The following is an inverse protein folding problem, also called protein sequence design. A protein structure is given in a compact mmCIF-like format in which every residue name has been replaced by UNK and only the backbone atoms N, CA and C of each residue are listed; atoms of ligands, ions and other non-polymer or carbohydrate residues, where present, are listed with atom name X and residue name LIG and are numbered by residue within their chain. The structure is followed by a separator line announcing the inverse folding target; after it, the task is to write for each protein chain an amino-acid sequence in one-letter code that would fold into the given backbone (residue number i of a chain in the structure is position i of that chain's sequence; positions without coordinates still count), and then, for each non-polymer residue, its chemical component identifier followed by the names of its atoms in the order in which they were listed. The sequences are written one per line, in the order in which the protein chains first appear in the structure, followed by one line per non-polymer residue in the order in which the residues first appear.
data_IF_601068198581
#
_entry.id   IF_601068198581
#
_cell.length_a   1.000
_cell.length_b   1.000
_cell.length_c   1.000
_cell.angle_alpha   90.00
_cell.angle_beta   90.00
_cell.angle_gamma   90.00
#
_symmetry.space_group_name_H-M   'P 1'
#
loop_
_entity.id
_entity.type
_entity.pdbx_description
1 polymer ?
#
# COMPACT_ATOMS: atom_id res chain seq x y z
N UNK A 1 -20.12 -2.77 19.50
CA UNK A 1 -21.41 -2.17 19.09
C UNK A 1 -21.80 -3.80 18.08
N UNK A 2 -23.36 -3.76 17.87
CA UNK A 2 -23.47 -4.41 17.04
C UNK A 2 -23.58 -3.85 15.47
N UNK A 3 -22.74 -3.98 14.34
CA UNK A 3 -22.58 -3.47 12.91
C UNK A 3 -24.32 -3.17 12.52
N UNK A 4 -24.23 -2.07 12.08
CA UNK A 4 -25.42 -2.13 11.26
C UNK A 4 -25.96 -3.11 10.40
N UNK A 5 -27.39 -3.09 10.18
CA UNK A 5 -28.22 -4.66 9.33
C UNK A 5 -27.47 -4.06 7.63
N UNK A 6 -26.31 -4.86 7.65
CA UNK A 6 -26.12 -4.61 5.96
C UNK A 6 -26.84 -5.31 5.57
N UNK A 7 -27.50 -4.80 4.43
CA UNK A 7 -28.31 -5.74 3.21
C UNK A 7 -27.51 -5.80 2.10
N UNK A 8 -27.69 -6.92 1.66
CA UNK A 8 -27.18 -7.26 0.18
C UNK A 8 -28.20 -6.50 -0.93
N UNK A 9 -27.07 -6.04 -1.96
CA UNK A 9 -27.59 -5.10 -2.64
C UNK A 9 -27.69 -5.91 -3.81
N UNK A 10 -27.94 -5.94 -4.84
CA UNK A 10 -27.70 -6.05 -6.40
C UNK A 10 -26.86 -5.01 -6.96
N UNK A 11 -25.44 -4.88 -7.97
CA UNK A 11 -25.20 -4.45 -8.26
C UNK A 11 -24.97 -4.76 -9.41
N UNK A 12 -25.46 -4.12 -10.62
CA UNK A 12 -25.40 -4.34 -11.87
C UNK A 12 -24.60 -3.32 -12.50
N UNK A 13 -23.93 -3.28 -14.16
CA UNK A 13 -23.63 -2.30 -14.83
C UNK A 13 -25.09 -1.64 -15.36
N UNK A 14 -24.74 -0.54 -16.19
CA UNK A 14 -25.70 -0.06 -16.70
C UNK A 14 -25.77 1.16 -17.58
N UNK A 15 -26.55 1.28 -18.14
CA UNK A 15 -26.29 2.66 -19.42
C UNK A 15 -27.65 3.35 -19.16
N UNK A 16 -28.30 3.65 -17.91
CA UNK A 16 -28.89 4.70 -17.65
C UNK A 16 -28.74 6.22 -16.89
N UNK A 17 -27.51 6.15 -16.25
CA UNK A 17 -26.59 7.10 -16.86
C UNK A 17 -25.44 6.88 -16.45
N UNK A 18 -24.45 7.75 -17.14
CA UNK A 18 -22.65 7.71 -16.74
C UNK A 18 -22.48 9.04 -16.54
N UNK A 19 -21.29 9.49 -15.19
CA UNK A 19 -20.26 10.07 -14.95
C UNK A 19 -19.75 10.35 -15.94
N UNK A 20 -18.69 9.18 -16.48
CA UNK A 20 -17.83 9.43 -17.88
C UNK A 20 -18.38 8.06 -18.73
N UNK A 21 -17.95 8.00 -19.89
CA UNK A 21 -17.95 7.19 -21.03
C UNK A 21 -19.65 7.04 -21.12
N UNK A 22 -20.38 5.64 -21.06
CA UNK A 22 -21.46 5.25 -21.26
C UNK A 22 -22.31 4.49 -20.41
N UNK A 23 -21.59 4.15 -19.62
CA UNK A 23 -22.29 3.33 -17.92
C UNK A 23 -21.37 3.62 -17.04
N UNK A 24 -22.53 3.09 -15.97
CA UNK A 24 -22.17 2.96 -14.66
C UNK A 24 -22.14 1.76 -13.93
N UNK A 25 -22.39 1.61 -12.80
CA UNK A 25 -22.40 1.00 -11.86
C UNK A 25 -23.86 1.29 -11.14
N UNK A 26 -25.26 0.64 -10.94
CA UNK A 26 -26.26 0.81 -10.47
C UNK A 26 -26.23 -0.26 -8.66
N UNK A 27 -26.57 0.07 -8.07
CA UNK A 27 -26.82 -0.85 -6.65
C UNK A 27 -28.31 -0.16 -6.25
N UNK A 28 -29.20 -1.59 -6.26
CA UNK A 28 -30.44 -1.59 -5.95
C UNK A 28 -30.62 -2.71 -4.66
N UNK A 29 -31.26 -2.24 -3.62
CA UNK A 29 -31.79 -2.68 -2.26
C UNK A 29 -33.43 -2.60 -2.08
N UNK A 30 -33.73 -3.82 -1.67
CA UNK A 30 -35.09 -4.08 -1.26
C UNK A 30 -35.44 -4.79 -0.35
N UNK A 31 -36.34 -4.53 0.82
CA UNK A 31 -37.12 -3.54 0.76
C UNK A 31 -36.12 -2.61 1.65
N UNK A 32 -36.22 -1.32 1.93
CA UNK A 32 -35.50 -0.45 2.79
C UNK A 32 -35.82 0.14 4.29
N UNK A 33 -35.13 0.30 5.34
CA UNK A 33 -35.73 0.95 6.51
C UNK A 33 -34.74 2.26 6.34
N UNK A 34 -35.35 3.14 6.98
CA UNK A 34 -34.48 4.36 7.56
C UNK A 34 -33.23 4.11 8.41
N UNK A 35 -32.77 4.47 8.47
CA UNK A 35 -31.40 4.51 9.27
C UNK A 35 -30.37 3.57 8.22
N UNK A 36 -30.85 2.35 7.17
CA UNK A 36 -30.02 1.30 6.91
C UNK A 36 -28.81 2.05 6.03
N UNK A 37 -27.66 1.28 5.95
CA UNK A 37 -26.48 1.54 5.28
C UNK A 37 -26.64 0.59 4.35
N UNK A 38 -25.98 1.36 2.84
CA UNK A 38 -25.60 0.03 1.44
C UNK A 38 -24.57 0.61 1.11
N UNK A 39 -24.04 -0.49 1.40
CA UNK A 39 -22.34 -0.73 1.04
C UNK A 39 -21.98 -1.03 -0.79
N UNK A 40 -20.97 -0.37 -1.37
CA UNK A 40 -20.92 -0.51 -2.57
C UNK A 40 -19.59 -0.42 -2.91
N UNK A 41 -18.61 -2.04 -2.98
CA UNK A 41 -17.60 -1.35 -2.98
C UNK A 41 -16.81 -2.45 -3.68
N UNK A 42 -15.28 -2.16 -4.19
CA UNK A 42 -14.38 -3.20 -4.70
C UNK A 42 -13.65 -3.46 -3.70
N UNK A 43 -12.50 -4.71 -4.00
CA UNK A 43 -11.81 -5.39 -3.19
C UNK A 43 -10.60 -4.61 -3.71
N UNK A 44 -9.75 -4.47 -2.64
CA UNK A 44 -8.88 -3.43 -2.75
C UNK A 44 -7.60 -4.37 -2.39
N UNK A 45 -7.61 -5.77 -1.80
CA UNK A 45 -6.79 -7.01 -1.43
C UNK A 45 -7.43 -8.00 -1.74
N UNK A 46 -6.58 -9.30 -2.27
CA UNK A 46 -7.23 -10.03 -2.77
C UNK A 46 -6.12 -11.14 -1.61
N UNK A 47 -7.03 -12.04 -0.94
CA UNK A 47 -6.90 -13.67 -0.04
C UNK A 47 -6.74 -14.06 -0.75
N UNK A 48 -6.33 -15.76 -0.34
CA UNK A 48 -6.25 -16.97 -1.22
C UNK A 48 -7.72 -17.33 -0.77
N UNK A 49 -8.26 -17.06 0.09
CA UNK A 49 -10.44 -17.20 0.29
C UNK A 49 -10.88 -16.92 -1.20
N UNK A 50 -10.69 -15.44 -1.51
CA UNK A 50 -11.28 -14.82 -2.74
C UNK A 50 -11.06 -15.52 -4.26
N UNK A 51 -10.40 -16.18 -4.61
CA UNK A 51 -9.78 -17.71 -5.30
C UNK A 51 -10.84 -18.80 -5.44
N UNK A 52 -11.53 -19.28 -6.24
CA UNK A 52 -11.85 -20.58 -6.78
C UNK A 52 -11.18 -21.67 -7.06
N UNK A 53 -9.58 -20.91 -8.11
CA UNK A 53 -8.92 -21.76 -8.70
C UNK A 53 -7.57 -21.79 -8.44
N UNK A 54 -7.52 -22.98 -8.03
CA UNK A 54 -5.52 -22.78 -7.08
C UNK A 54 -4.32 -22.83 -8.11
N UNK A 55 -5.18 -22.72 -9.47
CA UNK A 55 -4.13 -22.46 -10.17
C UNK A 55 -3.46 -21.43 -10.34
N UNK A 56 -3.99 -20.36 -9.70
CA UNK A 56 -3.29 -19.07 -9.88
C UNK A 56 -2.46 -18.69 -8.59
N UNK A 57 -0.94 -18.80 -8.73
CA UNK A 57 -0.32 -18.21 -7.93
C UNK A 57 -0.08 -16.62 -7.61
N UNK A 58 -1.12 -16.06 -7.15
CA UNK A 58 -1.34 -14.33 -7.25
C UNK A 58 -0.65 -13.64 -6.04
N UNK A 59 0.78 -12.86 -6.48
CA UNK A 59 1.29 -11.59 -5.94
C UNK A 59 0.55 -10.72 -6.11
N UNK A 60 0.02 -10.27 -4.93
CA UNK A 60 -0.54 -9.15 -4.77
C UNK A 60 -0.26 -8.08 -4.23
N UNK A 61 0.35 -6.62 -4.25
CA UNK A 61 0.47 -5.67 -3.28
C UNK A 61 -1.01 -5.05 -3.44
N UNK A 62 -1.21 -4.31 -1.97
CA UNK A 62 -2.61 -3.87 -1.95
C UNK A 62 -2.55 -2.85 -3.42
N UNK A 63 -3.83 -2.32 -3.72
CA UNK A 63 -4.27 -1.14 -4.88
C UNK A 63 -4.41 0.41 -3.87
N UNK A 64 -4.86 0.28 -2.77
CA UNK A 64 -5.11 1.34 -2.13
C UNK A 64 -4.17 1.03 -0.95
N UNK A 65 -3.95 2.51 -0.22
CA UNK A 65 -2.94 2.90 0.89
C UNK A 65 -3.24 3.77 1.78
N UNK A 66 -2.94 3.99 3.30
CA UNK A 66 -3.57 4.72 3.70
C UNK A 66 -2.56 5.94 3.43
N UNK A 67 -3.29 7.27 3.51
CA UNK A 67 -2.84 8.40 3.07
C UNK A 67 -3.05 8.62 1.90
N UNK A 68 -3.56 7.78 1.28
CA UNK A 68 -3.81 8.05 -0.31
C UNK A 68 -5.29 8.65 -0.47
N UNK A 69 -5.72 9.63 -1.87
CA UNK A 69 -6.99 9.79 -1.71
C UNK A 69 -8.01 9.16 -2.03
N UNK A 70 -8.93 8.58 -1.78
CA UNK A 70 -9.97 7.67 -2.74
C UNK A 70 -11.04 9.07 -3.69
N UNK A 71 -11.87 8.41 -4.79
CA UNK A 71 -12.57 9.75 -5.28
C UNK A 71 -13.55 8.62 -6.14
N UNK A 72 -14.52 9.07 -6.18
CA UNK A 72 -15.46 8.44 -6.85
C UNK A 72 -16.47 9.52 -7.19
N UNK A 73 -17.28 9.30 -8.08
CA UNK A 73 -18.79 10.07 -8.56
C UNK A 73 -20.19 9.24 -8.65
N UNK A 74 -21.18 9.88 -7.56
CA UNK A 74 -22.22 9.40 -7.36
C UNK A 74 -23.53 10.11 -8.04
N UNK A 75 -24.57 9.50 -7.75
CA UNK A 75 -26.21 10.11 -7.83
C UNK A 75 -27.24 9.01 -7.74
N UNK A 76 -28.41 9.85 -7.56
CA UNK A 76 -29.55 9.25 -6.97
C UNK A 76 -29.97 9.43 -8.59
N UNK A 77 -30.80 8.65 -9.00
CA UNK A 77 -32.01 8.59 -10.09
C UNK A 77 -32.86 9.04 -8.99
N UNK A 78 -33.92 10.42 -10.10
CA UNK A 78 -34.95 10.91 -9.44
C UNK A 78 -36.19 9.62 -9.14
N UNK A 79 -36.36 8.79 -9.21
CA UNK A 79 -37.39 7.88 -8.62
C UNK A 79 -36.63 7.25 -7.02
N UNK A 80 -35.10 7.57 -7.09
CA UNK A 80 -34.87 6.49 -6.00
C UNK A 80 -35.05 7.55 -4.37
N UNK A 81 -35.39 6.64 -3.66
CA UNK A 81 -35.47 7.73 -1.81
C UNK A 81 -33.84 8.19 -1.62
N UNK A 82 -34.32 9.24 -0.68
CA UNK A 82 -33.03 10.39 -0.66
C UNK A 82 -31.83 9.36 0.34
N UNK A 83 -31.11 9.66 0.22
CA UNK A 83 -29.69 9.60 0.70
C UNK A 83 -28.75 10.24 1.06
N UNK A 84 -27.79 10.25 2.06
CA UNK A 84 -26.47 10.91 2.17
C UNK A 84 -25.44 10.03 1.82
N UNK A 85 -24.71 10.34 1.70
CA UNK A 85 -23.60 9.49 0.60
C UNK A 85 -22.29 10.07 1.18
N UNK A 86 -21.29 8.95 1.82
CA UNK A 86 -19.87 9.20 2.14
C UNK A 86 -18.85 8.01 1.02
N UNK A 87 -17.87 8.62 0.49
CA UNK A 87 -16.33 7.40 0.45
C UNK A 87 -15.98 6.57 1.77
N UNK A 88 -15.48 5.44 1.59
CA UNK A 88 -15.35 4.84 2.59
C UNK A 88 -14.25 3.47 2.71
N UNK A 89 -13.22 3.74 3.20
CA UNK A 89 -12.60 2.31 3.35
C UNK A 89 -12.49 1.50 4.17
N UNK A 90 -12.51 0.22 4.33
CA UNK A 90 -12.40 -0.82 5.75
C UNK A 90 -11.19 -1.05 6.04
N UNK A 91 -10.37 -1.46 7.05
CA UNK A 91 -9.33 -2.15 7.32
C UNK A 91 -9.67 -3.54 7.25
N UNK A 92 -8.81 -4.47 6.35
CA UNK A 92 -8.97 -5.59 6.21
C UNK A 92 -8.42 -6.54 7.51
N UNK A 93 -8.07 -6.09 8.47
CA UNK A 93 -7.57 -6.73 9.67
C UNK A 93 -8.49 -6.46 11.06
N UNK A 94 -8.77 -5.19 11.10
CA UNK A 94 -9.84 -4.79 12.18
C UNK A 94 -11.18 -4.78 11.94
N UNK A 95 -11.20 -4.60 10.70
CA UNK A 95 -13.10 -4.41 10.04
C UNK A 95 -13.18 -3.10 10.31
N UNK A 96 -12.45 -2.24 10.98
CA UNK A 96 -13.14 -0.91 11.17
C UNK A 96 -13.14 -0.19 9.78
N UNK A 97 -14.40 0.76 9.91
CA UNK A 97 -14.51 1.78 8.28
C UNK A 97 -14.05 3.20 8.72
N UNK A 98 -13.02 3.56 8.00
CA UNK A 98 -12.94 5.08 7.71
C UNK A 98 -14.00 5.47 6.62
N UNK A 99 -14.79 6.71 7.38
CA UNK A 99 -15.19 7.41 6.24
C UNK A 99 -14.60 8.68 6.12
N UNK A 100 -14.77 9.21 4.89
CA UNK A 100 -14.83 10.90 4.47
C UNK A 100 -16.42 11.62 4.86
N UNK A 101 -16.37 12.75 4.56
CA UNK A 101 -17.13 13.64 4.82
C UNK A 101 -18.85 13.43 4.28
N UNK A 102 -19.77 13.00 4.80
CA UNK A 102 -21.23 12.56 4.77
C UNK A 102 -21.90 14.14 3.96
N UNK A 103 -21.93 13.58 2.39
CA UNK A 103 -23.13 14.44 1.49
C UNK A 103 -24.18 14.37 0.96
N UNK A 104 -25.38 15.05 1.57
CA UNK A 104 -26.86 14.99 0.87
C UNK A 104 -26.45 14.75 -0.62
N UNK A 105 -27.24 13.84 -0.96
CA UNK A 105 -27.11 13.19 -2.82
C UNK A 105 -28.59 14.24 -3.12
N UNK A 106 -28.13 15.10 -3.85
CA UNK A 106 -29.30 16.00 -5.01
C UNK A 106 -29.62 15.02 -5.63
N UNK A 107 -31.10 14.16 -6.30
CA UNK A 107 -31.75 13.80 -7.65
C UNK A 107 -31.15 14.00 -8.73
N UNK A 108 -31.16 12.84 -9.61
CA UNK A 108 -30.24 13.49 -11.21
C UNK A 108 -29.16 14.60 -11.44
N UNK A 109 -28.48 13.99 -10.15
CA UNK A 109 -27.49 14.96 -10.72
C UNK A 109 -26.54 14.07 -10.36
N UNK A 110 -24.97 14.01 -10.95
CA UNK A 110 -23.88 13.28 -10.54
C UNK A 110 -23.09 14.39 -9.74
N UNK A 111 -22.46 14.08 -8.39
CA UNK A 111 -21.64 14.32 -7.39
C UNK A 111 -20.40 14.10 -6.83
N UNK A 112 -19.73 14.75 -7.46
CA UNK A 112 -18.42 14.28 -7.52
C UNK A 112 -17.71 14.42 -5.53
N UNK A 113 -16.96 13.16 -4.92
CA UNK A 113 -16.56 12.96 -3.94
C UNK A 113 -15.21 12.67 -3.68
N UNK A 114 -14.25 13.26 -2.50
CA UNK A 114 -13.12 12.83 -2.47
C UNK A 114 -12.96 12.78 -1.06
N UNK A 115 -11.97 11.61 -0.52
CA UNK A 115 -11.91 10.94 0.60
C UNK A 115 -10.57 10.83 0.88
N UNK A 116 -9.50 11.70 1.60
CA UNK A 116 -8.23 11.29 1.96
C UNK A 116 -8.24 10.14 3.10
N UNK A 117 -7.43 8.80 2.89
CA UNK A 117 -7.63 8.37 3.44
C UNK A 117 -6.64 8.62 4.86
N UNK A 118 -7.37 8.10 6.40
CA UNK A 118 -6.00 8.94 7.57
C UNK A 118 -5.01 7.90 7.19
N UNK A 119 -3.78 8.34 7.62
CA UNK A 119 -2.38 7.36 7.84
C UNK A 119 -2.41 6.77 9.14
N UNK A 120 -2.27 5.49 8.84
CA UNK A 120 -2.24 4.49 9.97
C UNK A 120 -1.17 3.34 9.95
N UNK A 121 -1.05 2.72 11.14
CA UNK A 121 0.12 1.97 10.70
C UNK A 121 -0.46 0.35 10.78
N UNK A 122 0.63 -0.53 9.95
CA UNK A 122 -0.06 -2.13 9.64
C UNK A 122 -1.32 -2.27 9.13
N UNK A 123 -1.65 -0.81 8.42
CA UNK A 123 -2.67 -1.25 7.85
C UNK A 123 -3.51 -1.99 6.66
N UNK A 124 -3.64 -3.43 6.22
CA UNK A 124 -4.00 -3.61 4.69
C UNK A 124 -6.00 -2.76 4.42
N UNK A 125 -5.55 -2.12 3.65
CA UNK A 125 -7.28 -1.83 3.35
C UNK A 125 -7.32 -3.26 2.24
N UNK A 126 -8.81 -3.19 2.52
CA UNK A 126 -9.69 -4.78 1.72
C UNK A 126 -10.98 -4.04 1.03
N UNK A 127 -11.05 -3.05 1.19
CA UNK A 127 -12.14 -2.52 0.74
C UNK A 127 -11.86 -0.93 0.31
N UNK A 128 -12.52 -0.52 -0.56
CA UNK A 128 -12.80 1.27 -1.12
C UNK A 128 -14.12 0.95 -1.60
N UNK A 129 -15.04 2.16 -1.67
CA UNK A 129 -16.06 2.20 -1.82
C UNK A 129 -16.99 3.41 -1.63
N UNK A 130 -18.53 3.01 -1.42
CA UNK A 130 -19.27 4.29 -1.19
C UNK A 130 -20.39 3.81 -0.05
N UNK A 131 -21.00 4.57 1.46
CA UNK A 131 -21.64 4.19 1.39
C UNK A 131 -22.80 5.20 1.50
N UNK A 132 -24.10 4.61 1.20
CA UNK A 132 -25.26 5.48 1.19
C UNK A 132 -25.92 5.04 2.44
N UNK A 133 -26.30 6.32 3.41
CA UNK A 133 -27.12 6.38 4.44
C UNK A 133 -28.29 6.62 4.56
N UNK A 134 -29.29 5.61 4.41
CA UNK A 134 -30.69 6.04 3.52
C UNK A 134 -31.81 6.56 5.01
N UNK A 135 -31.66 7.89 4.03
CA UNK A 135 -32.89 8.91 4.66
C UNK A 135 -34.44 8.21 4.68
N UNK A 136 -35.12 8.52 5.82
CA UNK A 136 -36.44 8.29 5.82
C UNK A 136 -37.10 9.17 4.34
N UNK A 137 -38.05 8.12 3.43
CA UNK A 137 -39.17 8.34 2.51
C UNK A 137 -40.71 8.16 3.16
N UNK A 138 -41.53 8.58 3.23
CA UNK A 138 -43.07 8.42 3.78
C UNK A 138 -43.62 7.18 3.78
N UNK A 139 -42.92 6.44 2.46
CA UNK A 139 -43.95 5.07 1.90
C UNK A 139 -42.75 3.72 2.34
N UNK A 140 -43.49 3.06 3.08
CA UNK A 140 -42.09 1.77 3.37
C UNK A 140 -42.08 0.85 2.89
N UNK A 141 -42.01 1.11 1.03
CA UNK A 141 -42.41 0.54 0.12
C UNK A 141 -41.10 0.95 -0.93
N UNK A 142 -40.33 1.95 -0.45
CA UNK A 142 -39.25 2.50 -1.75
C UNK A 142 -37.99 1.80 -1.66
N UNK A 143 -37.88 1.42 -2.87
CA UNK A 143 -36.49 0.62 -2.98
C UNK A 143 -35.71 1.74 -3.65
N UNK A 144 -34.60 1.60 -2.89
CA UNK A 144 -33.17 2.19 -3.03
C UNK A 144 -32.61 1.70 -4.09
N UNK A 145 -32.10 2.86 -4.91
CA UNK A 145 -31.23 3.00 -5.91
C UNK A 145 -30.04 3.97 -6.06
N UNK A 146 -28.74 3.49 -6.30
CA UNK A 146 -27.83 4.59 -6.32
C UNK A 146 -27.24 4.17 -7.35
N UNK A 147 -26.60 5.31 -8.27
CA UNK A 147 -25.16 5.19 -9.24
C UNK A 147 -23.96 5.24 -8.58
N UNK A 148 -23.07 4.56 -9.39
CA UNK A 148 -21.39 4.91 -8.61
C UNK A 148 -21.08 4.75 -10.17
N UNK A 149 -20.19 6.09 -10.59
CA UNK A 149 -18.79 5.73 -11.55
C UNK A 149 -17.57 6.38 -11.05
N UNK A 150 -16.71 6.18 -11.69
CA UNK A 150 -15.56 7.07 -12.05
C UNK A 150 -14.65 6.70 -9.92
N UNK A 151 -14.85 4.99 -9.63
CA UNK A 151 -14.10 5.21 -8.45
C UNK A 151 -13.03 4.48 -8.53
N UNK A 152 -11.48 5.67 -7.76
CA UNK A 152 -10.17 5.37 -8.09
C UNK A 152 -9.46 5.90 -6.47
N UNK A 153 -8.01 5.84 -6.88
CA UNK A 153 -7.36 6.25 -5.54
C UNK A 153 -6.29 6.86 -6.23
N UNK A 154 -5.72 7.82 -5.44
CA UNK A 154 -4.29 8.41 -5.78
C UNK A 154 -3.57 9.01 -4.89
N UNK A 155 -2.75 9.14 -5.79
CA UNK A 155 -1.75 10.31 -4.16
C UNK A 155 -0.50 8.93 -3.70
N UNK A 156 0.72 10.08 -3.17
CA UNK A 156 1.56 9.07 -2.34
C UNK A 156 0.97 8.23 -0.84
N UNK A 157 1.07 7.34 -0.42
CA UNK A 157 0.94 6.37 0.54
C UNK A 157 1.81 7.25 1.78
N UNK A 158 0.97 7.17 3.09
CA UNK A 158 1.75 7.74 4.49
C UNK A 158 1.19 6.72 5.07
N UNK A 159 2.07 5.25 5.27
CA UNK A 159 1.80 4.28 6.49
C UNK A 159 3.52 3.34 7.11
N UNK A 160 3.10 2.69 7.62
CA UNK A 160 4.04 1.71 8.10
C UNK A 160 3.62 0.23 8.38
N UNK A 161 4.25 -0.37 7.43
CA UNK A 161 4.51 -1.86 7.32
C UNK A 161 5.35 -2.12 8.98
N UNK A 162 4.84 -3.31 9.65
CA UNK A 162 5.02 -3.57 11.20
C UNK A 162 4.87 -4.93 10.67
N UNK A 163 6.38 -5.82 10.78
CA UNK A 163 6.66 -7.14 10.91
C UNK A 163 6.09 -8.22 12.04
N UNK A 164 5.76 -7.29 12.83
CA UNK A 164 5.37 -7.96 13.97
C UNK A 164 3.50 -7.91 13.32
N UNK A 165 3.39 -7.39 12.76
CA UNK A 165 1.55 -7.87 12.97
C UNK A 165 1.35 -8.10 11.50
N UNK A 166 2.50 -8.55 10.34
CA UNK A 166 2.18 -9.30 9.05
C UNK A 166 2.11 -10.70 9.21
N UNK A 167 1.64 -11.19 7.94
CA UNK A 167 0.71 -12.73 8.00
C UNK A 167 1.64 -12.88 6.97
N UNK A 168 1.76 -14.53 6.75
CA UNK A 168 1.95 -15.60 6.04
C UNK A 168 0.88 -16.16 5.38
N UNK A 169 0.22 -15.77 4.14
CA UNK A 169 -1.16 -16.31 3.52
C UNK A 169 -0.74 -17.89 2.52
N UNK A 170 -1.43 -18.59 2.75
CA UNK A 170 -1.39 -19.99 1.96
C UNK A 170 -1.92 -19.92 0.77
N UNK A 171 -1.44 -19.85 -0.50
CA UNK A 171 -2.00 -19.95 -1.61
C UNK A 171 -1.36 -21.44 -2.02
N UNK A 172 -1.98 -21.77 -3.10
CA UNK A 172 -2.22 -22.98 -3.83
C UNK A 172 -1.34 -24.10 -3.21
N UNK A 173 -1.89 -24.50 -2.65
CA UNK A 173 -1.16 -25.72 -2.13
C UNK A 173 0.08 -25.93 -0.86
N UNK A 174 1.18 -25.23 -0.97
CA UNK A 174 2.40 -25.14 -0.79
C UNK A 174 2.69 -23.56 -0.54
N UNK A 175 2.58 -23.30 -1.09
CA UNK A 175 3.24 -21.53 -1.68
C UNK A 175 2.93 -20.83 -0.49
N UNK A 176 3.59 -20.31 0.39
CA UNK A 176 3.52 -19.50 1.40
C UNK A 176 3.96 -18.19 1.16
N UNK A 177 3.21 -17.16 0.95
CA UNK A 177 3.19 -15.57 0.97
C UNK A 177 3.65 -14.53 1.67
N UNK A 178 4.42 -14.10 2.35
CA UNK A 178 4.15 -13.00 3.40
C UNK A 178 3.08 -11.56 2.65
N UNK A 179 1.91 -11.54 3.30
CA UNK A 179 1.20 -10.47 3.23
C UNK A 179 1.89 -8.84 2.60
N UNK A 180 0.69 -8.80 1.43
CA UNK A 180 1.23 -7.71 0.88
C UNK A 180 2.57 -7.47 0.36
N UNK A 181 3.55 -8.43 -0.12
CA UNK A 181 5.03 -8.58 -0.51
C UNK A 181 4.60 -9.26 -2.17
N UNK A 182 4.96 -8.82 -3.21
CA UNK A 182 5.70 -9.62 -4.38
C UNK A 182 6.94 -10.33 -4.24
N UNK A 183 6.56 -11.33 -3.93
CA UNK A 183 8.33 -11.93 -4.26
C UNK A 183 8.59 -12.44 -5.58
N UNK A 184 9.92 -12.26 -6.24
CA UNK A 184 10.72 -12.54 -7.38
C UNK A 184 11.20 -13.53 -7.37
N UNK A 185 12.22 -13.54 -5.96
CA UNK A 185 13.22 -14.78 -5.81
C UNK A 185 13.91 -14.56 -4.48
N UNK A 186 14.59 -15.59 -3.92
CA UNK A 186 15.11 -15.72 -2.77
C UNK A 186 13.93 -16.71 -1.65
N UNK A 187 14.43 -16.69 -0.27
CA UNK A 187 13.86 -16.96 0.83
C UNK A 187 13.07 -15.74 1.69
N UNK A 188 11.90 -15.51 1.46
CA UNK A 188 11.10 -14.56 1.95
C UNK A 188 10.28 -15.26 3.19
N UNK A 189 10.25 -14.69 4.43
CA UNK A 189 9.60 -15.33 5.73
C UNK A 189 9.58 -14.83 6.44
N UNK A 190 8.94 -14.47 7.23
CA UNK A 190 8.21 -14.12 8.81
C UNK A 190 8.85 -14.96 9.57
N UNK A 191 10.05 -13.87 10.91
CA UNK A 191 10.68 -15.03 12.22
C UNK A 191 10.53 -13.67 13.11
N UNK A 192 10.29 -14.05 13.81
CA UNK A 192 10.02 -13.22 15.84
C UNK A 192 9.74 -11.51 15.22
N UNK A 193 8.65 -11.57 14.30
CA UNK A 193 8.57 -10.17 14.38
C UNK A 193 9.30 -9.33 13.29
N UNK A 194 10.13 -9.95 11.99
CA UNK A 194 10.87 -9.22 11.20
C UNK A 194 10.53 -10.32 9.74
N UNK A 195 10.16 -9.70 8.97
CA UNK A 195 10.53 -10.35 7.27
C UNK A 195 12.03 -10.57 7.39
N UNK A 196 12.61 -11.35 6.72
CA UNK A 196 13.86 -12.24 6.36
C UNK A 196 13.50 -12.37 4.66
N UNK A 197 14.69 -11.80 4.43
CA UNK A 197 15.05 -12.20 2.98
C UNK A 197 16.42 -13.21 2.69
N UNK A 198 16.17 -13.86 1.95
CA UNK A 198 17.86 -14.62 1.90
C UNK A 198 18.26 -15.17 0.57
N UNK A 199 18.98 -15.61 -0.08
CA UNK A 199 19.66 -15.69 -1.18
C UNK A 199 20.83 -16.75 -1.23
N UNK A 200 20.75 -17.61 -2.42
CA UNK A 200 22.72 -18.10 -2.29
C UNK A 200 22.81 -16.93 -3.69
N UNK A 201 22.11 -16.13 -4.75
CA UNK A 201 22.35 -15.93 -5.78
C UNK A 201 22.26 -13.95 -5.91
N UNK A 202 20.30 -13.97 -6.18
CA UNK A 202 19.51 -13.08 -5.52
C UNK A 202 18.46 -13.12 -4.71
N UNK A 203 17.66 -12.47 -4.07
CA UNK A 203 16.49 -12.38 -3.78
C UNK A 203 15.79 -11.02 -3.46
N UNK A 204 14.25 -10.97 -3.97
CA UNK A 204 14.12 -9.33 -4.14
C UNK A 204 12.26 -9.85 -3.70
N UNK A 205 11.91 -8.52 -3.23
CA UNK A 205 10.79 -8.66 -2.88
C UNK A 205 10.24 -7.12 -2.45
N UNK A 206 8.83 -6.88 -3.34
CA UNK A 206 8.44 -5.61 -3.21
C UNK A 206 6.88 -5.71 -2.58
N UNK A 207 6.49 -4.32 -2.31
CA UNK A 207 5.26 -3.78 -2.22
C UNK A 207 5.08 -2.04 -2.56
N UNK A 208 3.75 -2.26 -2.75
CA UNK A 208 3.54 -0.79 -3.37
C UNK A 208 3.08 -0.84 -4.74
N UNK A 209 2.24 0.81 -4.91
CA UNK A 209 2.15 0.56 -6.72
C UNK A 209 3.25 1.50 -7.45
N UNK A 210 3.59 0.87 -8.86
CA UNK A 210 3.90 1.56 -10.07
C UNK A 210 3.78 3.37 -10.08
N UNK A 211 2.62 4.12 -9.69
CA UNK A 211 2.82 5.46 -9.96
C UNK A 211 2.81 6.48 -8.84
N UNK A 212 3.17 5.80 -7.65
CA UNK A 212 4.27 6.46 -6.35
C UNK A 212 5.68 7.19 -7.16
N UNK A 213 5.21 8.62 -7.16
CA UNK A 213 6.18 9.45 -7.04
C UNK A 213 6.81 10.03 -5.55
N UNK A 214 6.78 11.27 -5.89
CA UNK A 214 8.06 12.21 -4.78
C UNK A 214 7.77 11.46 -3.39
N UNK A 215 8.46 10.60 -2.96
CA UNK A 215 8.19 10.06 -1.06
C UNK A 215 9.42 9.96 -0.24
N UNK A 216 9.61 9.73 0.56
CA UNK A 216 10.58 9.40 1.65
C UNK A 216 10.27 7.67 2.26
N UNK A 217 10.93 7.00 1.91
CA UNK A 217 11.16 5.56 2.23
C UNK A 217 11.91 5.26 3.47
N UNK A 218 11.55 4.50 4.88
CA UNK A 218 12.42 3.99 5.71
C UNK A 218 12.10 3.07 5.92
N UNK A 219 13.31 2.62 5.97
CA UNK A 219 13.69 0.70 6.49
C UNK A 219 14.42 0.62 7.86
N UNK A 220 13.60 0.21 8.56
CA UNK A 220 14.93 -0.51 9.93
C UNK A 220 15.24 -1.85 9.70
N UNK A 221 16.52 -2.09 8.96
CA UNK A 221 17.37 -3.29 8.74
C UNK A 221 18.18 -3.85 9.59
N UNK A 222 18.28 -4.97 9.69
CA UNK A 222 19.69 -6.04 10.23
C UNK A 222 20.64 -6.54 9.11
N UNK A 223 21.68 -5.89 8.75
CA UNK A 223 22.13 -7.48 7.93
C UNK A 223 22.47 -8.66 8.81
N UNK A 224 22.26 -9.61 8.14
CA UNK A 224 22.69 -11.13 9.30
C UNK A 224 23.52 -11.91 9.16
N UNK A 225 24.07 -11.83 7.15
CA UNK A 225 25.31 -12.43 6.84
C UNK A 225 25.14 -11.59 5.17
N UNK A 226 26.80 -11.95 4.59
CA UNK A 226 26.74 -11.14 3.37
C UNK A 226 26.97 -9.73 3.04
N UNK A 227 27.52 -9.21 2.53
CA UNK A 227 28.26 -8.08 1.90
C UNK A 227 27.19 -7.60 0.76
N UNK A 228 26.20 -7.73 0.30
CA UNK A 228 24.96 -6.89 -0.54
C UNK A 228 23.64 -7.15 -0.04
N UNK A 229 23.41 -6.08 1.29
CA UNK A 229 21.91 -6.07 2.24
C UNK A 229 21.60 -5.18 1.43
N UNK A 230 20.11 -5.00 0.76
CA UNK A 230 20.23 -3.72 -0.09
C UNK A 230 18.34 -3.31 0.36
N UNK A 231 17.97 -1.95 0.65
CA UNK A 231 16.68 -1.23 0.79
C UNK A 231 16.13 -0.69 -0.91
N UNK A 232 15.04 -0.94 -1.80
CA UNK A 232 14.48 -0.56 -3.07
C UNK A 232 13.63 0.52 -2.96
N UNK A 233 13.95 1.77 -3.75
CA UNK A 233 13.15 2.54 -4.13
C UNK A 233 12.83 2.71 -5.49
N UNK A 234 11.32 3.54 -5.87
CA UNK A 234 11.22 3.52 -7.49
C UNK A 234 11.23 2.47 -8.36
N UNK A 235 10.25 1.45 -7.72
CA UNK A 235 10.84 -0.24 -8.28
C UNK A 235 9.52 -0.22 -9.27
N UNK A 236 9.99 -0.41 -10.58
CA UNK A 236 9.52 -0.80 -11.52
C UNK A 236 9.20 -2.25 -12.67
N UNK A 237 9.55 -2.94 -11.64
CA UNK A 237 9.41 -4.41 -11.56
C UNK A 237 11.19 -5.06 -11.40
N UNK A 238 12.16 -6.23 -11.51
CA UNK A 238 12.77 -6.86 -11.43
C UNK A 238 14.29 -5.99 -11.86
N UNK A 239 14.07 -5.42 -12.76
CA UNK A 239 15.30 -4.83 -13.07
C UNK A 239 15.37 -3.77 -13.59
N UNK A 240 14.17 -2.62 -12.93
CA UNK A 240 14.13 -0.83 -12.59
C UNK A 240 14.25 -0.93 -11.00
N UNK A 241 14.73 -0.06 -10.66
CA UNK A 241 14.94 0.31 -9.55
C UNK A 241 16.19 1.24 -8.73
N UNK A 242 16.18 1.91 -7.99
CA UNK A 242 17.39 2.58 -7.10
C UNK A 242 17.36 1.43 -5.71
N UNK A 243 18.57 1.28 -5.53
CA UNK A 243 18.45 0.59 -4.11
C UNK A 243 19.86 1.25 -3.59
N UNK A 244 19.43 1.43 -2.17
CA UNK A 244 20.43 1.75 -0.55
C UNK A 244 21.57 0.13 -0.34
N UNK A 245 22.58 0.35 -0.65
CA UNK A 245 23.57 -1.39 -0.49
C UNK A 245 24.56 -0.90 0.55
N UNK A 246 24.29 -1.99 1.55
CA UNK A 246 25.48 -2.70 2.57
C UNK A 246 26.62 -3.35 1.76
N UNK A 247 27.67 -2.49 1.07
CA UNK A 247 28.49 -3.40 0.36
C UNK A 247 29.79 -3.79 1.09
N UNK A 248 30.13 -4.80 0.99
CA UNK A 248 31.93 -5.24 1.17
C UNK A 248 32.79 -3.91 1.51
N UNK A 249 34.12 -4.04 1.96
CA UNK A 249 35.00 -2.97 2.78
C UNK A 249 34.34 -1.80 3.60
N UNK A 250 33.41 -2.21 4.08
CA UNK A 250 32.93 -0.93 4.58
C UNK A 250 32.10 -0.05 4.19
N UNK A 251 31.53 0.06 3.36
CA UNK A 251 31.40 1.15 2.06
C UNK A 251 29.16 0.56 1.94
N UNK A 252 28.68 2.08 1.75
CA UNK A 252 27.97 1.91 1.42
C UNK A 252 27.44 3.03 0.54
N UNK A 253 26.13 1.98 -0.93
CA UNK A 253 26.17 2.67 -2.01
C UNK A 253 24.80 2.99 -2.53
N UNK A 254 24.61 3.60 -3.38
CA UNK A 254 23.10 4.23 -4.21
C UNK A 254 23.51 3.79 -5.15
N UNK A 255 22.86 2.43 -6.13
CA UNK A 255 22.41 2.22 -6.93
C UNK A 255 21.38 1.98 -7.53
N UNK A 256 21.67 1.97 -9.12
CA UNK A 256 20.49 2.23 -9.91
C UNK A 256 20.69 0.57 -10.94
N UNK A 257 19.68 0.18 -11.05
CA UNK A 257 19.36 -1.91 -11.29
C UNK A 257 18.90 -1.25 -12.65
N UNK A 258 19.27 -1.09 -14.06
CA UNK A 258 19.20 -1.09 -15.26
C UNK A 258 19.66 -2.75 -16.18
N UNK A 259 18.88 -4.13 -15.45
CA UNK A 259 18.99 -5.79 -15.02
C UNK A 259 20.12 -5.43 -15.16
N UNK A 260 20.75 -5.41 -14.09
CA UNK A 260 22.03 -5.11 -13.23
C UNK A 260 22.33 -3.52 -12.27
N UNK A 261 22.53 -4.25 -11.42
CA UNK A 261 23.18 -3.15 -10.10
C UNK A 261 24.57 -2.29 -10.99
N UNK A 262 24.53 -0.85 -10.74
CA UNK A 262 25.95 0.10 -11.11
C UNK A 262 25.65 0.81 -9.99
N UNK A 263 26.44 1.17 -9.55
CA UNK A 263 27.11 2.38 -8.59
C UNK A 263 26.70 3.32 -9.41
N UNK A 264 25.78 4.54 -8.35
CA UNK A 264 26.13 5.76 -8.82
C UNK A 264 26.26 6.58 -7.77
N UNK A 265 26.55 6.67 -6.45
CA UNK A 265 27.32 7.11 -5.74
C UNK A 265 27.85 6.07 -4.80
N UNK A 266 28.66 6.25 -3.97
CA UNK A 266 29.54 5.03 -2.50
C UNK A 266 29.72 6.04 -1.65
N UNK A 267 29.71 5.88 -0.25
CA UNK A 267 30.80 6.45 0.71
C UNK A 267 31.03 5.29 1.78
N UNK A 268 32.24 5.53 2.93
CA UNK A 268 32.98 4.88 3.40
C UNK A 268 31.52 4.75 4.49
N UNK A 269 31.36 3.48 5.24
CA UNK A 269 30.58 3.50 6.33
C UNK A 269 30.76 2.32 6.81
N UNK A 270 31.21 2.16 8.57
CA UNK A 270 31.57 0.81 9.22
C UNK A 270 30.72 0.11 9.44
N UNK A 271 29.60 -0.34 8.41
CA UNK A 271 28.46 -1.14 9.08
C UNK A 271 29.32 -2.45 9.50
N UNK A 272 28.28 -3.11 10.53
CA UNK A 272 28.67 -4.61 10.95
C UNK A 272 27.41 -5.46 10.75
N UNK A 273 27.35 -6.68 10.87
CA UNK A 273 26.32 -7.95 10.48
C UNK A 273 26.08 -7.83 12.27
N UNK A 274 24.16 -8.07 12.28
CA UNK A 274 23.84 -7.81 13.15
C UNK A 274 23.65 -6.48 14.20
N UNK A 275 23.94 -5.20 13.73
CA UNK A 275 23.39 -4.23 14.22
C UNK A 275 22.17 -3.79 13.15
N UNK A 276 21.83 -3.21 13.79
CA UNK A 276 20.60 -2.48 13.34
C UNK A 276 20.80 -0.95 12.74
N UNK A 277 20.07 -1.09 11.49
CA UNK A 277 19.95 0.39 10.80
C UNK A 277 18.92 1.11 10.44
N UNK A 278 18.53 2.19 10.42
CA UNK A 278 17.41 3.06 10.24
C UNK A 278 18.53 3.53 8.23
N UNK A 279 17.69 3.18 7.88
CA UNK A 279 17.61 3.56 6.14
C UNK A 279 16.66 4.57 5.57
N UNK A 280 16.80 5.45 5.23
CA UNK A 280 15.71 6.63 4.79
C UNK A 280 16.25 7.04 3.71
N UNK A 281 14.89 6.59 2.69
CA UNK A 281 15.93 7.39 1.36
C UNK A 281 14.42 8.21 1.00
N UNK A 282 14.83 9.61 0.66
CA UNK A 282 14.07 10.60 -0.24
C UNK A 282 14.19 10.47 -1.53
N UNK A 283 13.28 10.37 -2.22
CA UNK A 283 13.20 10.38 -4.00
C UNK A 283 12.22 11.39 -4.41
N UNK A 284 13.27 12.62 -5.07
CA UNK A 284 11.98 13.83 -4.95
C UNK A 284 12.61 14.00 -7.06
N UNK A 285 11.16 14.02 -7.36
CA UNK A 285 12.03 14.19 -9.64
C UNK A 285 12.74 12.84 -9.52
N UNK A 286 14.12 13.69 -10.12
CA UNK A 286 15.65 12.45 -10.68
C UNK A 286 16.17 12.71 -9.17
N UNK A 287 16.00 13.33 -7.96
CA UNK A 287 17.08 13.37 -7.22
C UNK A 287 16.72 12.43 -5.92
N UNK A 288 18.07 11.63 -5.48
CA UNK A 288 17.75 10.96 -4.46
C UNK A 288 18.89 11.36 -3.89
N UNK A 289 18.19 11.45 -2.05
CA UNK A 289 19.20 11.93 -0.68
C UNK A 289 18.62 10.39 -0.26
N UNK A 290 20.02 9.73 0.77
CA UNK A 290 19.67 8.69 0.98
C UNK A 290 20.45 9.14 2.88
N UNK A 291 20.28 8.49 4.08
CA UNK A 291 20.45 8.61 5.12
C UNK A 291 20.90 7.62 5.55
N UNK A 292 22.04 6.78 6.60
CA UNK A 292 21.90 5.69 7.03
C UNK A 292 22.41 6.03 8.36
N UNK A 293 21.91 5.56 9.47
CA UNK A 293 22.54 5.49 11.06
C UNK A 293 22.27 4.34 11.67
N UNK A 294 23.59 3.73 12.73
CA UNK A 294 22.62 2.58 13.47
C UNK A 294 22.02 3.17 14.35
N UNK A 295 21.21 2.34 14.51
CA UNK A 295 19.81 1.92 15.78
C UNK A 295 20.31 1.54 16.91
N UNK A 296 21.12 2.42 17.94
CA UNK A 296 21.74 1.40 19.50
C UNK A 296 21.02 0.48 20.16
N UNK A 297 21.25 -0.67 19.93
CA UNK A 297 20.72 -1.84 20.86
C UNK A 297 20.29 -1.04 21.93
N UNK A 298 18.99 -1.21 22.69
CA UNK A 298 18.34 -0.92 23.97
C UNK A 298 17.86 0.55 24.34
N UNK A 299 18.29 1.08 23.10
CA UNK A 299 18.05 2.75 23.98
C UNK A 299 16.79 3.50 23.02
N UNK A 300 15.15 2.51 23.35
CA UNK A 300 14.22 3.49 23.06
C UNK A 300 14.18 4.75 23.96
N UNK A 301 14.78 5.00 24.67
CA UNK A 301 14.50 6.45 25.12
C UNK A 301 15.94 6.58 25.99
N UNK A 302 16.57 7.83 26.08
CA UNK A 302 17.11 8.90 26.74
C UNK A 302 18.69 8.64 26.32
N UNK A 303 19.44 8.63 25.58
CA UNK A 303 21.52 9.05 25.37
C UNK A 303 21.89 9.13 24.15
N UNK A 304 22.06 10.56 23.86
CA UNK A 304 22.58 11.27 22.94
C UNK A 304 24.34 10.22 22.39
N UNK A 305 24.09 9.07 22.31
CA UNK A 305 25.12 8.23 21.54
C UNK A 305 25.24 8.99 19.92
N UNK A 306 25.89 9.62 19.55
CA UNK A 306 26.31 9.77 18.58
C UNK A 306 26.70 8.82 17.74
N UNK A 307 25.67 8.59 17.12
CA UNK A 307 24.99 7.23 15.98
C UNK A 307 25.98 7.58 14.19
N UNK A 308 26.74 6.53 13.85
CA UNK A 308 27.18 7.15 12.97
C UNK A 308 26.32 6.95 12.04
N UNK A 309 26.74 8.39 11.01
CA UNK A 309 25.87 8.14 9.72
C UNK A 309 26.47 8.87 8.84
N UNK A 310 25.85 8.45 7.67
CA UNK A 310 26.48 8.42 6.39
C UNK A 310 24.99 9.06 5.66
N UNK A 311 25.36 9.63 4.44
CA UNK A 311 24.56 10.42 4.05
C UNK A 311 24.87 10.35 1.89
N UNK A 312 24.33 9.52 1.48
CA UNK A 312 24.42 9.20 -0.15
C UNK A 312 23.61 11.05 -0.69
N UNK A 313 24.24 11.06 -1.66
CA UNK A 313 23.37 11.87 -2.66
C UNK A 313 23.40 12.13 -4.05
N UNK A 314 22.47 12.04 -5.18
CA UNK A 314 22.52 11.65 -6.44
C UNK A 314 21.49 12.28 -7.22
N UNK A 315 21.89 12.71 -8.63
CA UNK A 315 20.68 13.47 -9.16
C UNK A 315 21.01 12.62 -10.33
N UNK A 316 19.89 11.76 -10.81
CA UNK A 316 19.75 10.98 -12.44
C UNK A 316 19.45 11.84 -12.93
N UNK A 317 20.56 12.25 -14.07
CA UNK A 317 20.20 13.18 -15.39
C UNK A 317 20.19 11.90 -16.23
N UNK A 318 20.29 10.75 -16.28
CA UNK A 318 20.12 9.65 -17.20
C UNK A 318 19.38 8.72 -17.32
N UNK A 319 18.30 9.04 -18.08
CA UNK A 319 16.97 8.32 -17.84
C UNK A 319 16.51 7.92 -16.38
N UNK A 320 16.23 8.96 -15.58
CA UNK A 320 15.73 8.72 -14.00
C UNK A 320 14.50 7.86 -14.04
N UNK A 321 14.49 7.27 -13.15
CA UNK A 321 13.21 6.51 -12.49
C UNK A 321 12.72 7.41 -11.56
N UNK A 322 11.35 8.38 -12.15
CA UNK A 322 10.91 9.08 -11.43
C UNK A 322 9.29 8.73 -10.82
N UNK A 323 9.31 7.38 -10.67
CA UNK A 323 8.25 6.79 -9.76
C UNK A 323 8.46 5.04 -9.59
N UNK A 324 7.20 4.49 -9.10
CA UNK A 324 7.56 3.30 -8.80
C UNK A 324 7.66 2.65 -7.19
N UNK A 325 7.35 1.26 -7.06
CA UNK A 325 7.11 0.87 -6.02
C UNK A 325 8.22 1.01 -4.88
N UNK A 326 8.09 0.33 -3.45
CA UNK A 326 9.39 -0.02 -2.82
C UNK A 326 9.66 -1.54 -2.51
N UNK A 327 10.96 -1.93 -2.14
CA UNK A 327 11.54 -2.99 -1.77
C UNK A 327 12.64 -3.17 -1.22
N UNK A 328 13.19 -4.73 -0.73
CA UNK A 328 14.20 -4.86 0.06
C UNK A 328 14.55 -6.31 -1.36
N UNK A 329 16.24 -6.15 -0.98
CA UNK A 329 16.55 -7.34 -1.94
C UNK A 329 18.16 -7.83 -0.91
N UNK A 330 18.53 -9.01 -1.96
CA UNK A 330 19.76 -9.34 -1.69
C UNK A 330 20.42 -10.28 -2.42
N UNK A 331 22.16 -10.41 -2.12
CA UNK A 331 22.67 -10.97 -3.45
C UNK A 331 23.62 -11.79 -2.71
N UNK A 332 24.46 -12.36 -3.40
CA UNK A 332 25.69 -13.43 -3.28
C UNK A 332 26.01 -14.12 -1.76
N UNK A 333 24.96 -14.58 -1.50
CA UNK A 333 24.70 -15.67 -0.02
C UNK A 333 24.33 -14.28 0.83
N UNK A 334 24.20 -13.42 0.42
CA UNK A 334 23.19 -12.11 1.97
C UNK A 334 21.85 -12.22 2.50
N UNK A 335 21.84 -12.20 3.91
CA UNK A 335 20.94 -12.45 4.04
C UNK A 335 20.49 -11.17 5.29
N UNK A 336 19.66 -11.02 5.43
CA UNK A 336 18.94 -9.38 6.19
C UNK A 336 17.42 -9.77 6.55
N UNK A 337 17.33 -8.83 7.93
CA UNK A 337 15.97 -8.79 8.57
C UNK A 337 15.58 -7.35 8.43
N UNK A 338 14.24 -7.16 8.14
CA UNK A 338 13.20 -5.71 8.29
C UNK A 338 12.28 -5.50 9.13
N UNK A 339 12.26 -4.90 10.55
CA UNK A 339 11.58 -4.95 11.59
C UNK A 339 10.32 -4.04 10.70
N UNK A 340 10.46 -3.16 9.90
CA UNK A 340 9.41 -2.16 9.25
C UNK A 340 9.76 -1.60 8.39
N UNK A 341 9.22 -0.95 7.50
CA UNK A 341 9.16 -0.24 6.61
C UNK A 341 7.86 0.50 6.77
N UNK A 342 8.39 2.27 6.69
CA UNK A 342 7.60 3.69 6.53
C UNK A 342 7.77 4.08 4.95
N UNK A 343 6.52 4.72 4.95
CA UNK A 343 6.33 5.31 3.69
C UNK A 343 5.98 7.25 4.28
N UNK A 344 6.45 8.15 3.61
CA UNK A 344 5.58 9.40 3.43
C UNK A 344 5.67 10.08 2.69
N UNK A 345 5.09 10.80 2.63
CA UNK A 345 4.31 11.92 1.08
C UNK A 345 5.72 12.87 1.65
N UNK A 346 6.39 12.79 0.38
CA UNK A 346 7.30 14.42 0.63
C UNK A 346 6.25 15.73 0.28
N UNK A 347 5.86 16.73 1.50
CA UNK A 347 5.41 17.85 1.16
C UNK A 347 5.93 19.15 0.83
#
# INVERSE_FOLDING_TARGET
MKDPITRECCVCNTDESAHSGSRSLKATAVPVNSGERVFVYQKTYYEPKDFHDSRYDPCFSPLVYPGQTVHGSVMLPEYAGEADCSLYVRDLRSGEIFTGESVHLKKGCWQELSFRIPSWEGALIGEMGVCFDLLMGTEATQTFAGLLDDLWADGTPDYRIDFCQETTEVWTGLHKEVSQFTRLKGHLYLDQGALHLSCADFGEAYTGRYDWKDYTAIFEMTPLTGENNMVNVRVQGAIRSYAVALLADSKIALLKNENGYRVLTETAFDWKAGRDYEISVCAQGARLHAEIKEVPVGCRQTQQLQADTAVLEYEDTDHPYLQGAVGVSVRNGSHAKYSSIRMRCNS
#
